data_IF_321303649690
#
_entry.id   IF_321303649690
#
_cell.length_a   1.000
_cell.length_b   1.000
_cell.length_c   1.000
_cell.angle_alpha   90.00
_cell.angle_beta   90.00
_cell.angle_gamma   90.00
#
_symmetry.space_group_name_H-M   'P 1'
#
loop_
_entity.id
_entity.type
_entity.pdbx_description
1 polymer ?
#
# COMPACT_ATOMS: atom_id res chain seq x y z
N UNK A 1 13.14 0.55 9.45
CA UNK A 1 13.10 0.13 11.12
C UNK A 1 12.11 -0.61 11.18
N UNK A 2 11.16 0.33 11.12
CA UNK A 2 9.34 0.21 11.36
C UNK A 2 9.11 -1.07 10.92
N UNK A 3 9.13 -1.36 9.85
CA UNK A 3 8.53 -2.69 9.17
C UNK A 3 9.43 -4.19 10.05
N UNK A 4 10.80 -4.38 9.53
CA UNK A 4 11.92 -4.87 10.53
C UNK A 4 11.46 -5.29 12.03
N UNK A 5 11.13 -4.31 12.58
CA UNK A 5 10.18 -4.51 14.13
C UNK A 5 9.31 -5.43 14.19
N UNK A 6 8.21 -4.70 13.09
CA UNK A 6 7.19 -5.74 13.37
C UNK A 6 6.94 -7.33 12.43
N UNK A 7 8.05 -7.02 11.25
CA UNK A 7 8.23 -8.56 10.83
C UNK A 7 9.27 -9.47 11.69
N UNK A 8 10.18 -8.75 12.59
CA UNK A 8 11.24 -9.68 13.58
C UNK A 8 10.37 -10.98 14.04
N UNK A 9 9.37 -11.06 14.80
CA UNK A 9 8.71 -12.23 15.65
C UNK A 9 7.61 -12.57 15.47
N UNK A 10 7.42 -12.54 13.94
CA UNK A 10 6.52 -13.32 13.36
C UNK A 10 6.77 -14.58 13.35
N UNK A 11 5.50 -16.03 13.30
CA UNK A 11 5.62 -16.94 12.80
C UNK A 11 6.70 -17.34 11.29
N UNK A 12 7.87 -17.98 11.58
CA UNK A 12 8.72 -18.39 10.18
C UNK A 12 7.89 -19.35 9.30
N UNK A 13 6.73 -18.85 8.63
CA UNK A 13 6.38 -19.93 8.22
C UNK A 13 6.87 -19.60 6.20
N UNK A 14 6.65 -19.97 5.76
CA UNK A 14 7.40 -20.05 4.35
C UNK A 14 6.28 -19.04 3.40
N UNK A 15 5.32 -19.73 3.47
CA UNK A 15 3.73 -18.49 2.49
C UNK A 15 4.27 -17.28 3.33
N UNK A 16 4.04 -17.11 4.65
CA UNK A 16 4.22 -15.58 5.16
C UNK A 16 5.48 -14.55 4.22
N UNK A 17 6.75 -15.46 4.05
CA UNK A 17 7.44 -15.35 3.55
C UNK A 17 7.76 -15.26 2.30
N UNK A 18 7.01 -15.68 1.44
CA UNK A 18 6.62 -15.41 -0.07
C UNK A 18 5.73 -13.99 0.05
N UNK A 19 5.03 -14.43 0.88
CA UNK A 19 3.83 -12.85 0.98
C UNK A 19 4.63 -11.74 1.14
N UNK A 20 5.25 -11.91 1.94
CA UNK A 20 6.38 -10.56 2.30
C UNK A 20 7.25 -9.86 1.12
N UNK A 21 7.97 -10.59 0.24
CA UNK A 21 8.46 -10.92 -0.96
C UNK A 21 7.77 -10.74 -2.40
N UNK A 22 6.12 -10.47 -2.02
CA UNK A 22 5.80 -10.35 -3.39
C UNK A 22 6.07 -9.09 -3.73
N UNK A 23 6.17 -9.29 -5.29
CA UNK A 23 7.03 -7.79 -6.05
C UNK A 23 5.95 -6.89 -6.12
N UNK A 24 4.48 -6.23 -5.71
CA UNK A 24 3.70 -5.96 -5.40
C UNK A 24 3.88 -5.18 -3.58
N UNK A 25 4.62 -5.60 -3.17
CA UNK A 25 5.13 -4.91 -2.02
C UNK A 25 6.36 -4.48 -1.34
N UNK A 26 7.18 -5.15 -0.92
CA UNK A 26 8.52 -4.38 -0.27
C UNK A 26 9.15 -4.36 -1.80
N UNK A 27 9.28 -5.34 -2.54
CA UNK A 27 9.91 -5.21 -4.25
C UNK A 27 9.59 -4.11 -4.93
N UNK A 28 8.45 -3.52 -4.95
CA UNK A 28 7.28 -2.66 -5.69
C UNK A 28 8.48 -1.37 -5.65
N UNK A 29 8.74 -0.54 -4.32
CA UNK A 29 9.42 0.51 -4.36
C UNK A 29 10.68 0.38 -4.98
N UNK A 30 11.12 -0.88 -4.78
CA UNK A 30 12.82 -0.38 -5.35
C UNK A 30 13.09 -0.97 -6.58
N UNK A 31 11.63 -1.49 -7.44
CA UNK A 31 11.85 -1.89 -9.06
C UNK A 31 10.87 -0.86 -9.51
N UNK A 32 10.16 0.25 -8.87
CA UNK A 32 9.72 2.30 -9.03
C UNK A 32 10.60 2.79 -8.27
N UNK A 33 11.34 3.14 -8.50
CA UNK A 33 12.19 4.36 -7.38
C UNK A 33 11.60 5.72 -6.83
N UNK A 34 10.66 5.81 -8.35
CA UNK A 34 9.59 6.95 -8.16
C UNK A 34 8.58 6.82 -6.95
N UNK A 35 8.37 5.47 -6.43
CA UNK A 35 7.71 5.28 -5.48
C UNK A 35 8.01 5.44 -4.25
N UNK A 36 9.82 5.25 -4.15
CA UNK A 36 9.80 5.64 -2.42
C UNK A 36 10.22 7.15 -2.22
N UNK A 37 9.83 7.97 -2.79
CA UNK A 37 9.80 9.42 -2.62
C UNK A 37 8.55 9.83 -2.18
N UNK A 38 7.75 8.92 -2.68
CA UNK A 38 6.04 10.01 -2.59
C UNK A 38 5.72 9.64 -1.18
N UNK A 39 4.37 10.48 -1.29
CA UNK A 39 3.89 10.63 0.10
C UNK A 39 3.08 9.35 0.46
N UNK A 40 2.70 8.13 -0.25
CA UNK A 40 2.12 7.02 0.57
C UNK A 40 3.45 6.19 1.78
N UNK A 41 3.99 6.65 1.50
CA UNK A 41 5.45 6.11 2.22
C UNK A 41 4.83 6.58 3.67
N UNK A 42 4.49 8.05 3.69
CA UNK A 42 4.09 8.59 5.19
C UNK A 42 2.76 7.92 5.81
N UNK A 43 2.10 7.33 4.93
CA UNK A 43 1.10 6.86 5.15
C UNK A 43 0.66 5.19 5.37
N UNK A 44 2.10 4.76 4.85
CA UNK A 44 2.32 3.38 5.64
C UNK A 44 3.00 3.66 6.53
N UNK A 45 4.07 4.27 7.18
CA UNK A 45 4.54 4.52 8.53
C UNK A 45 3.56 5.01 9.51
N UNK A 46 2.50 5.96 8.83
CA UNK A 46 1.20 6.12 9.73
C UNK A 46 0.40 5.15 10.15
N UNK A 47 -0.04 4.11 8.98
CA UNK A 47 -0.71 2.56 9.14
C UNK A 47 0.05 2.01 9.84
N UNK A 48 1.30 1.76 9.86
CA UNK A 48 1.99 0.74 11.06
C UNK A 48 2.21 1.30 12.36
N UNK A 49 2.57 2.94 12.81
CA UNK A 49 2.24 3.36 13.92
C UNK A 49 1.08 2.63 14.76
N UNK A 50 -0.12 3.03 13.59
CA UNK A 50 -1.74 2.49 14.16
C UNK A 50 -1.30 1.09 15.11
N UNK A 51 -1.27 0.58 14.02
CA UNK A 51 -0.93 -0.97 13.94
C UNK A 51 -0.43 -1.16 15.84
N UNK A 52 1.08 -0.49 15.70
CA UNK A 52 1.73 -0.65 16.93
C UNK A 52 0.62 -0.60 17.91
N UNK A 53 0.45 1.15 18.15
CA UNK A 53 -0.43 1.26 19.16
C UNK A 53 -2.05 0.26 19.27
N UNK A 54 -2.75 0.03 18.48
CA UNK A 54 -3.92 -0.43 18.59
C UNK A 54 -3.71 -2.37 18.88
N UNK A 55 -2.39 -2.69 19.53
CA UNK A 55 -1.96 -3.56 19.73
C UNK A 55 -2.81 -4.24 21.04
N UNK A 56 -3.47 -5.54 21.22
CA UNK A 56 -4.13 -5.87 22.50
C UNK A 56 -3.42 -5.81 23.77
N UNK A 57 -2.25 -5.62 23.97
CA UNK A 57 -1.71 -5.30 25.38
C UNK A 57 -1.40 -3.87 25.53
N UNK A 58 -1.50 -3.04 24.87
CA UNK A 58 -1.59 -1.54 25.02
C UNK A 58 -3.12 -0.83 25.06
N UNK A 59 -3.36 0.06 25.71
CA UNK A 59 -4.61 0.95 25.97
C UNK A 59 -5.10 1.59 24.97
N UNK A 60 -6.27 0.75 24.42
CA UNK A 60 -7.32 1.16 22.95
C UNK A 60 -7.17 2.78 23.64
N UNK A 61 -7.12 3.42 24.09
CA UNK A 61 -7.26 4.78 24.33
C UNK A 61 -6.44 5.55 23.09
N UNK A 62 -5.21 4.75 23.31
CA UNK A 62 -4.32 5.54 22.41
C UNK A 62 -4.49 5.53 20.97
N UNK A 63 -5.18 4.01 20.48
CA UNK A 63 -5.45 4.05 19.02
C UNK A 63 -6.72 4.42 18.58
N UNK A 64 -7.59 5.06 19.88
CA UNK A 64 -8.82 5.99 19.05
C UNK A 64 -8.04 7.68 19.10
N UNK A 65 -7.00 8.27 19.84
CA UNK A 65 -6.54 8.83 20.01
C UNK A 65 -5.95 9.36 19.01
N UNK A 66 -5.06 8.61 18.33
CA UNK A 66 -4.23 8.23 17.12
C UNK A 66 -5.07 8.57 15.62
N UNK A 67 -6.40 7.96 15.89
CA UNK A 67 -7.54 7.82 14.58
C UNK A 67 -7.78 9.31 14.52
N UNK A 68 -8.49 10.03 16.16
CA UNK A 68 -9.02 11.40 15.81
C UNK A 68 -8.11 12.23 15.47
N UNK A 69 -6.65 12.31 15.61
CA UNK A 69 -6.08 13.22 15.60
C UNK A 69 -4.72 13.17 14.39
N UNK A 70 -4.25 11.85 14.17
CA UNK A 70 -3.62 11.66 13.53
C UNK A 70 -3.90 11.46 11.84
N UNK A 71 -4.71 10.53 11.70
CA UNK A 71 -5.33 10.37 10.99
C UNK A 71 -6.08 11.28 9.92
N UNK A 72 -6.41 12.66 9.92
CA UNK A 72 -6.73 13.39 9.70
C UNK A 72 -5.66 14.54 9.15
N UNK A 73 -4.34 14.36 9.32
CA UNK A 73 -3.40 14.55 9.16
C UNK A 73 -2.86 14.12 7.77
N UNK A 74 -2.22 13.05 7.69
CA UNK A 74 -2.72 11.64 6.80
C UNK A 74 -3.23 12.14 5.59
N UNK A 75 -4.84 12.66 5.71
CA UNK A 75 -5.59 12.61 4.91
C UNK A 75 -5.27 14.24 4.16
N UNK A 76 -4.54 15.41 4.95
CA UNK A 76 -4.09 16.57 4.21
C UNK A 76 -2.95 16.35 3.04
N UNK A 77 -2.05 15.05 3.54
CA UNK A 77 -0.68 14.34 2.74
C UNK A 77 -1.79 13.85 1.44
N UNK A 78 -2.89 13.13 1.72
CA UNK A 78 -3.29 12.13 0.59
C UNK A 78 -4.26 11.98 0.75
N UNK A 79 -5.25 12.32 0.40
CA UNK A 79 -6.72 12.55 0.36
C UNK A 79 -7.57 11.24 0.08
N UNK A 80 -6.68 10.42 -0.84
CA UNK A 80 -7.75 9.41 -1.02
C UNK A 80 -7.17 8.15 -0.16
N UNK A 81 -6.41 8.46 0.98
CA UNK A 81 -6.47 7.82 2.13
C UNK A 81 -7.29 7.43 2.32
N UNK A 82 -8.82 8.10 2.59
CA UNK A 82 -10.04 7.71 2.99
C UNK A 82 -10.78 6.50 2.57
N UNK A 83 -10.29 5.82 1.54
CA UNK A 83 -10.78 4.60 0.89
C UNK A 83 -10.03 3.60 1.78
N UNK A 84 -8.91 3.69 2.67
CA UNK A 84 -8.04 2.46 3.46
C UNK A 84 -9.02 2.55 4.80
N UNK A 85 -10.05 3.93 5.24
CA UNK A 85 -10.08 3.68 6.77
C UNK A 85 -10.81 2.47 7.02
N UNK A 86 -11.64 1.44 5.82
CA UNK A 86 -12.25 0.25 6.58
C UNK A 86 -11.24 -0.64 7.09
N UNK A 87 -9.96 -0.49 6.56
CA UNK A 87 -8.80 -1.14 7.34
C UNK A 87 -8.74 -0.85 9.07
N UNK A 88 -8.54 0.41 9.18
CA UNK A 88 -8.44 0.82 10.55
C UNK A 88 -10.02 0.92 11.44
N UNK A 89 -11.25 0.35 10.55
CA UNK A 89 -12.13 0.32 11.53
C UNK A 89 -12.29 -0.86 11.45
N UNK A 90 -11.67 -1.84 10.75
CA UNK A 90 -11.57 -3.14 11.24
C UNK A 90 -10.65 -3.65 12.42
N UNK A 91 -9.51 -3.43 12.25
CA UNK A 91 -8.19 -3.36 13.49
C UNK A 91 -9.14 -2.98 14.65
N UNK A 92 -10.11 -1.79 15.13
CA UNK A 92 -10.46 -1.42 15.88
C UNK A 92 -11.66 -2.19 16.61
N UNK A 93 -12.75 -2.41 15.96
CA UNK A 93 -13.20 -3.65 16.11
C UNK A 93 -13.37 -5.01 16.55
N UNK A 94 -11.84 -5.51 15.78
CA UNK A 94 -11.10 -6.45 16.30
C UNK A 94 -10.68 -6.03 17.75
N UNK A 95 -10.32 -5.25 18.46
CA UNK A 95 -9.57 -5.14 19.25
C UNK A 95 -10.63 -4.48 20.67
N UNK A 96 -12.42 -4.16 19.76
CA UNK A 96 -13.51 -4.13 20.63
C UNK A 96 -13.60 -5.46 21.68
N UNK A 97 -14.84 -4.80 22.61
CA UNK A 97 -15.23 -5.80 23.62
C UNK A 97 -16.78 -6.03 23.07
N UNK A 98 -16.87 -7.04 23.23
CA UNK A 98 -17.88 -8.09 22.08
C UNK A 98 -19.12 -7.89 22.38
N UNK A 99 -19.26 -7.82 24.35
CA UNK A 99 -20.17 -7.14 24.71
C UNK A 99 -20.80 -6.04 24.43
N UNK A 100 -20.20 -4.83 23.94
CA UNK A 100 -20.27 -3.87 23.72
C UNK A 100 -20.06 -3.35 22.53
N UNK A 101 -20.71 -4.25 21.29
CA UNK A 101 -20.41 -3.46 20.25
C UNK A 101 -21.38 -1.90 19.37
N UNK A 102 -22.29 -1.83 20.29
CA UNK A 102 -22.97 0.06 19.97
C UNK A 102 -22.20 0.78 20.18
N UNK A 103 -21.21 0.31 21.40
CA UNK A 103 -20.85 1.60 22.26
C UNK A 103 -19.11 1.35 21.74
N UNK A 104 -18.77 0.22 21.14
CA UNK A 104 -17.70 0.46 20.15
C UNK A 104 -17.97 1.22 18.58
N UNK A 105 -18.65 0.64 17.96
CA UNK A 105 -19.34 1.60 16.74
C UNK A 105 -19.41 2.65 17.06
N UNK A 106 -20.02 3.72 18.19
CA UNK A 106 -20.43 4.86 18.15
C UNK A 106 -18.81 5.26 18.69
N UNK A 107 -18.03 5.16 19.57
CA UNK A 107 -16.53 5.51 19.54
C UNK A 107 -15.87 5.82 18.36
N UNK A 108 -15.43 4.35 17.25
CA UNK A 108 -15.40 4.54 16.22
C UNK A 108 -15.52 5.98 15.05
N UNK A 109 -17.36 6.08 15.37
CA UNK A 109 -17.86 6.77 14.45
C UNK A 109 -17.85 8.41 14.76
N UNK A 110 -17.84 8.54 16.29
CA UNK A 110 -16.86 9.66 17.00
C UNK A 110 -14.97 10.33 16.56
N UNK A 111 -14.46 8.88 16.66
CA UNK A 111 -13.04 9.41 16.47
C UNK A 111 -12.84 9.45 14.85
N UNK A 112 -13.58 8.74 13.76
CA UNK A 112 -13.72 9.04 12.48
C UNK A 112 -14.00 10.57 11.81
N UNK A 113 -15.15 11.37 12.50
CA UNK A 113 -15.65 12.25 12.40
C UNK A 113 -14.60 13.48 12.33
N UNK A 114 -13.61 13.51 12.81
CA UNK A 114 -12.51 14.58 12.55
C UNK A 114 -12.04 14.33 10.99
N UNK A 115 -11.78 12.72 10.55
CA UNK A 115 -11.24 12.93 9.37
C UNK A 115 -11.80 13.09 8.07
N UNK A 116 -13.66 12.82 8.67
CA UNK A 116 -14.62 13.39 7.73
C UNK A 116 -14.54 14.81 7.31
N UNK A 117 -14.46 15.67 8.78
CA UNK A 117 -14.45 16.72 8.70
C UNK A 117 -13.54 17.44 7.81
N UNK A 118 -12.21 16.75 8.20
CA UNK A 118 -11.28 17.26 7.41
C UNK A 118 -11.35 17.24 5.60
N UNK A 119 -11.96 15.94 4.91
CA UNK A 119 -12.35 15.77 4.29
C UNK A 119 -13.38 16.28 3.24
N UNK A 120 -14.20 16.69 4.05
CA UNK A 120 -15.15 18.00 3.55
C UNK A 120 -14.44 19.28 3.67
N UNK A 121 -13.16 19.48 4.23
CA UNK A 121 -13.22 21.06 4.31
C UNK A 121 -12.17 20.91 3.25
N UNK A 122 -10.98 19.94 2.77
CA UNK A 122 -10.36 20.15 1.30
C UNK A 122 -11.16 19.98 0.03
N UNK A 123 -12.45 19.29 0.30
CA UNK A 123 -13.42 19.19 -0.69
C UNK A 123 -14.19 20.71 -0.78
N UNK A 124 -14.27 21.77 0.08
CA UNK A 124 -14.88 22.96 -0.55
C UNK A 124 -13.55 23.99 -0.38
N UNK A 125 -12.24 23.53 -0.07
CA UNK A 125 -11.25 24.91 0.02
C UNK A 125 -10.39 24.20 -0.83
N UNK A 126 -10.88 24.06 -2.52
CA UNK A 126 -9.53 23.25 -3.38
C UNK A 126 -8.46 24.59 -3.13
N UNK A 127 -7.31 24.78 -3.53
CA UNK A 127 -6.44 25.51 -3.90
C UNK A 127 -6.37 26.22 -5.06
N UNK A 128 -6.61 27.98 -4.43
CA UNK A 128 -6.58 28.57 -5.48
C UNK A 128 -5.40 28.88 -6.52
N UNK A 129 -5.51 29.67 -7.41
CA UNK A 129 -4.89 29.46 -8.29
C UNK A 129 -3.21 30.78 -7.88
N UNK A 130 -4.12 31.40 -6.88
CA UNK A 130 -3.01 32.37 -6.20
C UNK A 130 -2.06 31.62 -5.05
N UNK A 131 -2.69 30.82 -4.59
CA UNK A 131 -1.92 29.92 -3.59
C UNK A 131 -0.95 29.13 -4.41
N UNK A 132 -1.19 28.41 -5.14
CA UNK A 132 -0.23 27.37 -6.82
C UNK A 132 0.69 28.16 -6.84
N UNK A 133 0.08 29.61 -6.96
CA UNK A 133 1.32 30.62 -7.72
C UNK A 133 2.47 31.02 -6.94
N UNK A 134 1.85 30.76 -5.26
CA UNK A 134 2.88 31.48 -4.18
C UNK A 134 3.90 29.95 -3.89
N UNK A 135 2.99 28.80 -3.66
CA UNK A 135 3.79 27.59 -3.64
C UNK A 135 4.26 26.84 -4.86
N UNK A 136 4.32 27.36 -6.43
CA UNK A 136 5.44 27.38 -7.50
C UNK A 136 6.59 27.68 -7.43
N UNK A 137 6.35 29.15 -6.69
CA UNK A 137 7.68 30.18 -6.83
C UNK A 137 8.34 29.81 -5.66
N UNK A 138 8.02 29.43 -4.88
CA UNK A 138 8.41 29.22 -3.29
C UNK A 138 9.55 27.58 -3.09
N UNK A 139 9.37 26.74 -4.11
CA UNK A 139 9.63 25.81 -4.71
C UNK A 139 10.40 26.03 -5.07
N UNK A 140 10.49 27.21 -6.35
CA UNK A 140 11.71 27.36 -7.16
C UNK A 140 12.64 28.50 -6.61
N UNK A 141 12.73 28.92 -5.39
CA UNK A 141 13.76 30.11 -4.78
C UNK A 141 13.74 29.69 -3.52
N UNK A 142 13.19 28.74 -2.96
CA UNK A 142 13.90 27.47 -1.64
C UNK A 142 14.68 26.48 -2.58
N UNK A 143 14.18 25.57 -3.46
CA UNK A 143 14.94 24.59 -3.44
C UNK A 143 15.32 24.38 -5.45
N UNK A 144 15.35 24.71 -6.00
CA UNK A 144 15.53 25.67 -7.59
C UNK A 144 14.37 24.35 -8.21
N UNK A 145 13.55 24.29 -7.72
CA UNK A 145 12.68 22.96 -8.79
C UNK A 145 11.60 23.97 -9.05
N UNK A 146 11.00 22.75 -10.56
CA UNK A 146 10.12 23.36 -11.19
C UNK A 146 9.06 23.30 -10.82
N UNK A 147 7.69 23.72 -10.99
CA UNK A 147 6.52 22.77 -10.73
C UNK A 147 6.11 22.07 -11.47
N UNK A 148 6.73 20.24 -11.74
CA UNK A 148 6.40 19.89 -12.24
C UNK A 148 4.79 18.93 -12.11
N UNK A 149 4.73 18.18 -12.71
CA UNK A 149 3.40 17.32 -13.39
C UNK A 149 2.18 17.57 -12.02
N UNK A 150 2.43 16.41 -10.87
CA UNK A 150 2.30 16.23 -10.09
C UNK A 150 1.69 17.80 -9.22
N UNK A 151 2.51 18.59 -9.12
CA UNK A 151 2.07 20.26 -8.58
C UNK A 151 1.16 20.80 -9.69
N UNK A 152 1.46 20.54 -11.24
CA UNK A 152 0.63 21.17 -11.93
C UNK A 152 -0.73 20.68 -11.58
N UNK A 153 -0.91 19.73 -11.74
CA UNK A 153 -2.23 18.74 -11.53
C UNK A 153 -3.16 19.67 -10.46
N UNK A 154 -2.35 20.23 -9.44
CA UNK A 154 -3.14 21.16 -8.30
C UNK A 154 -3.83 22.42 -8.99
N UNK A 155 -3.39 22.63 -10.10
CA UNK A 155 -4.18 23.86 -10.53
C UNK A 155 -4.90 23.73 -11.08
N UNK A 156 -4.94 22.19 -11.69
CA UNK A 156 -6.31 22.10 -12.29
C UNK A 156 -7.51 21.51 -11.66
N UNK A 157 -8.62 22.40 -11.57
CA UNK A 157 -10.10 21.89 -10.56
C UNK A 157 -10.26 20.65 -11.12
N UNK A 158 -10.31 19.57 -11.46
CA UNK A 158 -10.35 18.32 -12.35
C UNK A 158 -11.76 18.39 -11.33
N UNK A 159 -13.11 18.07 -11.76
CA UNK A 159 -14.37 17.42 -11.21
C UNK A 159 -13.95 15.76 -11.24
N UNK A 160 -14.53 15.17 -10.05
CA UNK A 160 -14.31 14.32 -9.48
C UNK A 160 -15.10 13.24 -11.15
N UNK A 161 -15.98 13.66 -12.06
CA UNK A 161 -16.37 13.41 -13.50
C UNK A 161 -15.46 13.31 -14.21
N UNK A 162 -14.70 14.17 -14.11
CA UNK A 162 -13.41 14.47 -15.10
C UNK A 162 -12.47 13.59 -14.77
N UNK A 163 -12.13 13.19 -13.26
CA UNK A 163 -11.35 12.02 -13.17
C UNK A 163 -11.69 10.48 -13.89
N UNK A 164 -12.96 10.57 -13.12
CA UNK A 164 -13.68 9.13 -14.32
C UNK A 164 -13.47 8.98 -15.46
N UNK A 165 -13.63 10.39 -16.08
CA UNK A 165 -13.64 10.08 -17.68
C UNK A 165 -12.09 10.24 -18.18
N UNK A 166 -11.13 10.28 -17.75
CA UNK A 166 -9.59 10.51 -17.42
C UNK A 166 -9.43 9.03 -17.92
N UNK A 167 -9.75 8.55 -16.81
CA UNK A 167 -9.41 6.71 -16.51
C UNK A 167 -10.06 6.25 -17.72
N UNK A 168 -11.03 6.19 -17.56
CA UNK A 168 -11.99 5.52 -18.56
C UNK A 168 -11.78 5.49 -19.91
N UNK A 169 -11.30 6.84 -20.45
CA UNK A 169 -10.28 6.70 -21.80
C UNK A 169 -9.49 6.26 -21.72
N UNK A 170 -8.43 6.41 -20.76
CA UNK A 170 -7.13 5.28 -20.83
C UNK A 170 -7.36 3.92 -20.50
N UNK A 171 -8.54 3.29 -19.84
CA UNK A 171 -8.34 1.85 -19.97
C UNK A 171 -8.36 1.29 -21.34
N UNK A 172 -7.66 0.50 -21.34
CA UNK A 172 -7.82 -0.52 -22.93
C UNK A 172 -8.14 -1.78 -21.82
N UNK A 173 -8.67 -2.93 -23.09
CA UNK A 173 -8.75 -4.26 -22.69
C UNK A 173 -7.64 -5.05 -21.92
N UNK A 174 -6.53 -4.68 -22.92
CA UNK A 174 -5.37 -5.53 -22.80
C UNK A 174 -4.63 -4.88 -21.50
N UNK A 175 -5.09 -3.41 -20.69
CA UNK A 175 -4.51 -3.00 -19.63
C UNK A 175 -5.33 -3.24 -18.37
N UNK A 176 -6.44 -3.29 -18.92
CA UNK A 176 -7.61 -3.81 -17.54
C UNK A 176 -7.19 -5.49 -17.27
N UNK A 177 -6.90 -6.23 -18.39
CA UNK A 177 -6.42 -8.03 -18.19
C UNK A 177 -4.96 -7.58 -17.36
N UNK A 178 -4.28 -6.85 -17.98
CA UNK A 178 -3.05 -6.92 -17.23
C UNK A 178 -3.07 -6.81 -15.89
N UNK A 179 -3.44 -5.96 -15.14
CA UNK A 179 -3.53 -5.60 -13.56
C UNK A 179 -4.43 -6.49 -12.92
N UNK A 180 -5.46 -7.18 -13.54
CA UNK A 180 -6.28 -7.98 -13.17
C UNK A 180 -4.98 -9.36 -12.68
N UNK A 181 -4.13 -10.05 -14.16
CA UNK A 181 -3.18 -11.14 -13.94
C UNK A 181 -2.37 -10.57 -12.81
N UNK A 182 -1.65 -9.39 -12.57
CA UNK A 182 -1.10 -8.76 -11.69
C UNK A 182 -1.48 -8.60 -10.28
N UNK A 183 -2.64 -8.72 -10.33
CA UNK A 183 -3.52 -9.07 -8.70
C UNK A 183 -3.52 -10.31 -7.97
N UNK A 184 -3.96 -11.19 -9.24
CA UNK A 184 -3.77 -12.57 -9.25
C UNK A 184 -2.88 -13.04 -8.68
N UNK A 185 -2.18 -12.70 -9.04
CA UNK A 185 -0.63 -13.60 -9.04
C UNK A 185 0.04 -12.59 -7.96
N UNK A 186 -0.04 -11.54 -7.86
CA UNK A 186 0.83 -10.57 -6.25
C UNK A 186 0.08 -11.08 -5.44
N UNK A 187 -1.54 -11.19 -5.38
CA UNK A 187 -1.98 -11.60 -3.96
C UNK A 187 -2.05 -12.99 -3.77
N UNK A 188 -1.82 -13.92 -4.82
CA UNK A 188 -1.67 -15.12 -4.34
C UNK A 188 -1.44 -15.97 -3.23
N UNK A 189 -0.28 -15.47 -2.55
CA UNK A 189 0.45 -16.18 -1.67
C UNK A 189 -0.32 -15.45 -0.22
N UNK A 190 -1.08 -14.14 -0.50
CA UNK A 190 -1.60 -13.54 0.43
C UNK A 190 -3.18 -14.00 0.92
N UNK A 191 -3.44 -14.25 -0.39
CA UNK A 191 -4.91 -14.48 -0.47
C UNK A 191 -4.93 -16.47 0.45
N UNK A 192 -3.84 -16.73 0.04
CA UNK A 192 -4.28 -18.45 0.19
C UNK A 192 -3.90 -18.60 2.01
N UNK A 193 -3.02 -17.50 2.79
CA UNK A 193 -3.16 -17.39 4.21
C UNK A 193 -4.58 -16.74 4.63
N UNK A 194 -5.10 -15.64 4.30
CA UNK A 194 -6.48 -15.13 4.17
C UNK A 194 -7.33 -16.40 4.68
N UNK A 195 -7.64 -17.12 3.24
CA UNK A 195 -8.51 -18.06 3.27
C UNK A 195 -8.15 -19.02 4.07
N UNK A 196 -7.21 -19.89 4.62
CA UNK A 196 -6.66 -20.61 6.00
C UNK A 196 -6.74 -20.16 6.94
N UNK A 197 -6.82 -19.22 7.38
CA UNK A 197 -6.85 -18.25 8.95
C UNK A 197 -8.44 -17.94 9.56
N UNK A 198 -8.31 -18.57 10.84
CA UNK A 198 -9.64 -18.53 11.40
C UNK A 198 -9.68 -17.59 12.62
N UNK A 199 -10.31 -16.74 13.06
CA UNK A 199 -10.14 -16.16 14.22
C UNK A 199 -10.31 -17.00 15.50
N UNK A 200 -9.18 -16.93 16.51
CA UNK A 200 -9.21 -17.79 17.66
C UNK A 200 -10.23 -17.28 18.82
N UNK A 201 -11.02 -15.84 18.77
CA UNK A 201 -11.81 -15.68 19.45
C UNK A 201 -12.61 -15.39 18.19
N UNK A 202 -14.49 -14.96 18.77
CA UNK A 202 -15.31 -15.20 17.82
C UNK A 202 -15.78 -13.54 18.05
N UNK A 203 -15.50 -13.14 16.80
CA UNK A 203 -15.34 -11.21 16.76
C UNK A 203 -16.90 -11.41 16.21
N UNK A 204 -17.62 -10.27 17.02
CA UNK A 204 -18.07 -8.83 16.46
C UNK A 204 -19.63 -9.73 15.55
N UNK A 205 -19.34 -10.68 14.72
CA UNK A 205 -20.30 -11.61 14.23
C UNK A 205 -20.06 -12.80 14.37
N UNK A 206 -20.93 -13.65 15.25
CA UNK A 206 -20.60 -14.94 16.54
C UNK A 206 -20.68 -15.76 14.50
N UNK A 207 -20.77 -15.60 13.20
CA UNK A 207 -21.14 -15.82 12.54
C UNK A 207 -20.09 -15.93 11.36
N UNK A 208 -18.90 -15.59 11.93
CA UNK A 208 -17.80 -15.96 10.63
C UNK A 208 -16.46 -16.02 11.48
N UNK A 209 -15.68 -17.42 11.70
CA UNK A 209 -15.45 -18.13 11.90
C UNK A 209 -13.79 -17.85 10.96
N UNK A 210 -14.49 -17.66 9.94
CA UNK A 210 -13.27 -17.82 8.74
C UNK A 210 -12.81 -15.86 8.65
N UNK A 211 -11.45 -15.73 8.33
CA UNK A 211 -10.64 -14.33 8.01
C UNK A 211 -11.24 -13.78 6.85
N UNK A 212 -11.45 -14.40 5.73
CA UNK A 212 -11.97 -14.43 4.44
C UNK A 212 -13.01 -13.37 4.56
N UNK A 213 -14.10 -13.22 4.66
CA UNK A 213 -15.21 -12.45 4.34
C UNK A 213 -15.05 -11.07 4.74
N UNK A 214 -14.66 -11.00 6.56
CA UNK A 214 -14.47 -9.62 7.14
C UNK A 214 -13.14 -9.02 6.11
N UNK A 215 -12.27 -9.85 5.98
CA UNK A 215 -11.24 -9.29 5.24
C UNK A 215 -11.71 -8.96 3.93
N UNK A 216 -12.37 -9.46 2.89
CA UNK A 216 -12.77 -9.14 1.55
C UNK A 216 -13.47 -7.85 1.89
N UNK A 217 -14.61 -7.90 3.01
CA UNK A 217 -14.71 -6.59 3.29
C UNK A 217 -14.38 -5.32 3.17
N UNK A 218 -12.94 -4.96 3.48
CA UNK A 218 -12.14 -3.69 3.92
C UNK A 218 -11.85 -3.63 2.37
N UNK A 219 -11.51 -4.50 1.90
CA UNK A 219 -10.99 -4.40 0.57
C UNK A 219 -12.32 -3.67 -0.91
N UNK A 220 -13.11 -3.49 -0.26
CA UNK A 220 -14.34 -3.30 -1.35
C UNK A 220 -13.93 -1.83 -1.48
N UNK A 221 -13.69 -0.60 -0.73
CA UNK A 221 -13.62 0.60 -0.90
C UNK A 221 -12.16 0.98 -0.82
N UNK A 222 -11.33 0.26 -1.39
CA UNK A 222 -10.07 0.66 -1.68
C UNK A 222 -10.05 0.45 -3.34
N UNK A 223 -10.64 -0.74 -3.50
CA UNK A 223 -10.90 -1.02 -5.50
C UNK A 223 -11.40 0.19 -6.07
N UNK A 224 -12.28 0.91 -5.61
CA UNK A 224 -12.81 2.03 -5.90
C UNK A 224 -11.95 2.82 -6.52
N UNK A 225 -10.71 3.12 -5.96
CA UNK A 225 -9.29 4.05 -6.54
C UNK A 225 -8.96 3.41 -8.07
N UNK A 226 -9.20 2.46 -8.61
CA UNK A 226 -9.13 2.04 -10.03
C UNK A 226 -9.67 2.84 -10.87
N UNK A 227 -10.98 3.10 -10.52
CA UNK A 227 -11.94 3.88 -11.11
C UNK A 227 -11.75 5.81 -11.12
N UNK A 228 -11.10 6.14 -10.42
CA UNK A 228 -10.23 7.38 -10.12
C UNK A 228 -8.94 7.61 -10.47
N UNK A 229 -8.55 6.96 -10.46
CA UNK A 229 -6.68 7.21 -10.74
C UNK A 229 -6.21 5.87 -12.04
N UNK A 230 -4.96 6.73 -12.73
CA UNK A 230 -4.59 5.65 -13.65
C UNK A 230 -3.12 5.25 -13.79
N UNK A 231 -2.41 5.30 -12.14
CA UNK A 231 -1.16 4.82 -11.59
C UNK A 231 -2.33 3.47 -10.66
N UNK A 232 -2.87 2.66 -11.38
CA UNK A 232 -3.22 1.62 -11.34
C UNK A 232 -2.25 0.63 -10.78
N UNK A 233 -0.95 0.30 -10.91
CA UNK A 233 0.56 -0.42 -10.09
C UNK A 233 0.40 0.30 -8.54
N UNK A 234 0.74 1.32 -8.36
CA UNK A 234 0.67 2.34 -7.34
C UNK A 234 -0.43 1.95 -6.34
N UNK A 235 -2.15 1.40 -6.86
CA UNK A 235 -3.07 1.70 -6.40
C UNK A 235 -3.01 -0.14 -5.86
N UNK A 236 -2.27 -0.96 -6.46
CA UNK A 236 -2.52 -2.64 -6.56
C UNK A 236 -1.29 -2.44 -4.98
N UNK A 237 -0.42 -1.74 -5.05
CA UNK A 237 0.91 -1.99 -4.17
C UNK A 237 0.53 -1.65 -2.76
N UNK A 238 -0.42 -0.36 -2.61
CA UNK A 238 -1.58 0.16 -1.75
C UNK A 238 -2.21 -0.66 -1.25
N UNK A 239 -3.15 -1.23 -2.04
CA UNK A 239 -4.37 -2.60 -1.48
C UNK A 239 -3.25 -3.27 -0.26
N UNK A 240 -1.87 -3.90 -1.50
CA UNK A 240 -1.67 -4.86 -0.98
C UNK A 240 -0.75 -4.81 0.42
N UNK A 241 -0.10 -3.73 0.80
CA UNK A 241 0.35 -3.00 1.75
C UNK A 241 -0.15 -2.79 2.93
N UNK A 242 -1.65 -2.48 2.56
CA UNK A 242 -2.60 -2.39 3.72
C UNK A 242 -2.87 -3.79 4.30
N UNK A 243 -3.16 -4.51 3.05
CA UNK A 243 -3.46 -6.26 3.05
C UNK A 243 -2.49 -6.55 4.07
N UNK A 244 -1.57 -6.81 3.91
CA UNK A 244 0.02 -7.43 4.74
C UNK A 244 0.07 -7.00 5.63
N UNK A 245 0.02 -6.15 5.88
CA UNK A 245 0.17 -5.22 7.32
C UNK A 245 -0.81 -5.34 8.24
N UNK A 246 -2.49 -5.38 7.61
CA UNK A 246 -3.39 -5.87 8.67
C UNK A 246 -3.11 -7.19 8.87
N UNK A 247 -2.75 -8.44 8.11
CA UNK A 247 -2.83 -9.68 8.36
C UNK A 247 -1.88 -9.90 9.15
N UNK A 248 -0.17 -9.29 9.09
CA UNK A 248 0.63 -9.62 9.82
C UNK A 248 0.84 -8.87 11.52
N UNK A 249 -0.21 -8.28 11.45
CA UNK A 249 -0.68 -7.64 13.09
C UNK A 249 -1.74 -8.99 13.73
N UNK A 250 -2.65 -8.96 12.76
CA UNK A 250 -3.63 -10.35 13.24
C UNK A 250 -2.85 -11.31 13.51
N UNK A 251 -2.15 -11.73 13.26
CA UNK A 251 -1.12 -13.06 13.48
C UNK A 251 0.24 -13.07 14.86
N UNK A 252 0.53 -11.68 14.29
CA UNK A 252 1.88 -11.24 15.58
C UNK A 252 0.81 -11.28 17.30
N UNK A 253 -0.29 -10.77 17.33
CA UNK A 253 -1.48 -10.54 18.49
C UNK A 253 -1.93 -11.50 19.00
N UNK A 254 -1.74 -12.84 17.99
CA UNK A 254 -2.22 -13.61 18.49
C UNK A 254 -4.22 -13.75 17.93
N UNK A 255 -4.26 -13.03 16.87
CA UNK A 255 -5.46 -13.10 16.91
C UNK A 255 -6.53 -14.10 16.36
N UNK A 256 -5.83 -14.58 15.07
CA UNK A 256 -6.10 -15.59 14.05
C UNK A 256 -5.30 -16.59 14.40
N UNK A 257 -5.21 -17.98 13.84
CA UNK A 257 -5.08 -19.37 13.99
C UNK A 257 -4.69 -19.35 12.27
N UNK A 258 -3.69 -20.60 12.03
CA UNK A 258 -3.63 -20.41 10.41
C UNK A 258 -3.79 -22.51 10.77
N UNK A 259 -4.52 -22.65 9.65
CA UNK A 259 -4.78 -24.03 9.25
C UNK A 259 -3.82 -24.63 9.31
N UNK A 260 -3.25 -26.16 9.07
CA UNK A 260 -2.66 -27.08 9.01
C UNK A 260 -2.39 -27.10 7.19
N UNK A 261 -3.10 -26.48 6.72
CA UNK A 261 -2.81 -27.27 5.50
C UNK A 261 -1.68 -25.97 4.50
N UNK A 262 -1.18 -24.63 5.68
CA UNK A 262 -0.83 -24.10 5.48
C UNK A 262 0.85 -24.40 5.23
N UNK A 263 1.01 -25.31 6.42
CA UNK A 263 2.13 -26.34 6.34
C UNK A 263 2.62 -27.13 5.19
N UNK A 264 1.71 -27.68 4.71
CA UNK A 264 2.20 -28.10 3.32
C UNK A 264 2.71 -27.19 2.21
N UNK A 265 3.27 -26.13 2.78
CA UNK A 265 4.15 -25.32 1.79
C UNK A 265 5.41 -25.19 2.70
N UNK A 266 5.62 -25.53 3.49
CA UNK A 266 6.82 -26.22 4.28
C UNK A 266 7.49 -27.31 4.10
N UNK A 267 6.32 -28.15 3.73
CA UNK A 267 6.85 -29.45 3.07
C UNK A 267 7.29 -29.14 2.31
N UNK A 268 6.67 -29.21 1.14
CA UNK A 268 6.88 -29.04 -0.47
C UNK A 268 8.48 -27.99 0.01
N UNK A 269 8.40 -26.92 0.80
CA UNK A 269 9.86 -26.22 1.47
C UNK A 269 11.26 -27.61 1.51
N UNK A 270 10.64 -28.37 2.21
CA UNK A 270 11.75 -29.03 3.17
C UNK A 270 11.87 -30.39 2.31
N UNK A 271 10.80 -30.56 1.09
CA UNK A 271 11.05 -31.96 -0.05
C UNK A 271 11.92 -31.69 -1.00
N UNK A 272 11.48 -30.53 -1.95
CA UNK A 272 11.40 -30.10 -3.34
C UNK A 272 12.65 -28.81 -3.13
N UNK A 273 13.33 -28.45 -2.21
CA UNK A 273 14.28 -27.15 -1.94
C UNK A 273 14.73 -26.67 -3.27
N UNK A 274 15.23 -27.16 -4.44
CA UNK A 274 15.97 -26.12 -5.27
C UNK A 274 14.56 -25.77 -5.91
N UNK A 275 13.91 -26.32 -6.41
CA UNK A 275 12.57 -25.83 -7.12
C UNK A 275 11.66 -25.00 -6.50
N UNK A 276 11.37 -25.12 -5.59
CA UNK A 276 10.71 -24.12 -4.72
C UNK A 276 11.98 -22.63 -4.42
N UNK A 277 12.96 -22.82 -4.09
CA UNK A 277 14.21 -21.27 -4.43
C UNK A 277 13.87 -20.83 -5.93
N UNK A 278 13.70 -21.93 -7.02
CA UNK A 278 13.81 -21.36 -8.19
C UNK A 278 12.22 -20.45 -8.51
N UNK A 279 10.95 -21.30 -8.08
CA UNK A 279 9.67 -20.77 -8.29
C UNK A 279 9.72 -19.25 -7.42
N UNK A 280 10.31 -19.22 -6.71
CA UNK A 280 10.13 -18.27 -5.32
C UNK A 280 10.73 -17.40 -5.84
N UNK A 281 12.50 -17.06 -6.69
CA UNK A 281 12.88 -16.21 -7.31
C UNK A 281 12.18 -15.91 -8.47
N UNK A 282 11.85 -16.22 -9.34
CA UNK A 282 10.76 -16.38 -10.79
C UNK A 282 9.58 -15.25 -10.01
N UNK A 283 8.66 -15.71 -9.18
CA UNK A 283 7.83 -15.12 -8.33
C UNK A 283 8.28 -13.78 -7.95
N UNK A 284 9.43 -13.60 -7.01
CA UNK A 284 9.71 -12.39 -6.79
C UNK A 284 10.18 -10.85 -7.15
N UNK A 285 11.04 -12.17 -8.24
CA UNK A 285 12.26 -10.80 -8.81
C UNK A 285 12.19 -11.25 -10.80
N UNK A 286 11.19 -11.53 -10.66
CA UNK A 286 11.21 -12.03 -12.22
C UNK A 286 10.17 -10.86 -12.77
N UNK A 287 9.43 -10.44 -12.32
CA UNK A 287 8.36 -9.37 -12.74
C UNK A 287 8.19 -8.38 -11.76
N UNK A 288 7.82 -6.58 -12.39
CA UNK A 288 7.86 -5.79 -11.42
C UNK A 288 6.40 -4.86 -12.85
N UNK A 289 5.12 -4.73 -11.54
CA UNK A 289 4.03 -3.62 -12.24
C UNK A 289 4.77 -2.48 -12.41
N UNK A 290 4.20 -1.72 -13.35
CA UNK A 290 4.52 -0.68 -13.71
C UNK A 290 3.53 0.26 -12.89
N UNK A 291 3.99 1.55 -12.69
CA UNK A 291 3.04 2.66 -11.96
C UNK A 291 1.63 3.22 -12.68
N UNK A 292 1.75 3.51 -13.99
CA UNK A 292 1.05 3.63 -14.59
C UNK A 292 0.29 2.82 -15.62
N UNK A 293 -0.96 2.72 -15.95
CA UNK A 293 -1.65 1.67 -16.33
C UNK A 293 -1.60 1.62 -18.18
N UNK A 294 -0.73 2.60 -18.78
CA UNK A 294 -0.28 2.50 -20.03
C UNK A 294 0.98 1.73 -20.12
N UNK A 295 1.36 1.52 -18.94
CA UNK A 295 3.08 0.56 -18.97
C UNK A 295 3.28 -0.83 -19.37
N UNK A 296 4.34 -1.41 -19.56
CA UNK A 296 4.35 -2.65 -19.48
C UNK A 296 3.97 -3.79 -18.25
N UNK A 297 3.67 -5.08 -18.53
CA UNK A 297 3.35 -5.89 -17.37
C UNK A 297 5.17 -6.36 -16.39
N UNK A 298 5.95 -6.54 -17.59
CA UNK A 298 7.04 -6.87 -16.93
C UNK A 298 8.37 -6.71 -17.10
N UNK A 299 8.93 -5.70 -16.55
CA UNK A 299 10.51 -5.49 -16.45
C UNK A 299 11.00 -6.47 -15.58
N UNK A 300 12.51 -7.01 -16.10
CA UNK A 300 13.18 -7.92 -15.25
C UNK A 300 13.51 -6.99 -13.68
N UNK A 301 13.02 -6.99 -12.91
CA UNK A 301 13.04 -6.17 -11.33
C UNK A 301 14.43 -6.72 -11.09
N UNK A 302 15.04 -7.51 -11.10
CA UNK A 302 16.55 -7.58 -10.54
C UNK A 302 17.54 -6.14 -10.98
N UNK A 303 17.18 -6.68 -12.43
CA UNK A 303 17.88 -5.70 -13.63
C UNK A 303 17.52 -4.08 -13.05
N UNK A 304 16.41 -3.73 -12.36
CA UNK A 304 15.79 -2.54 -12.52
C UNK A 304 15.95 -2.45 -10.92
N UNK A 305 16.16 -2.99 -9.90
CA UNK A 305 16.58 -2.88 -8.38
C UNK A 305 18.06 -2.38 -8.66
N UNK A 306 19.07 -3.23 -9.40
CA UNK A 306 20.51 -2.87 -9.41
C UNK A 306 20.58 -1.70 -9.87
N UNK A 307 20.22 -1.60 -11.27
CA UNK A 307 19.87 -0.53 -12.20
C UNK A 307 19.64 1.19 -10.92
N UNK A 308 18.39 1.08 -10.39
CA UNK A 308 18.18 2.03 -9.92
C UNK A 308 19.32 2.33 -8.67
N UNK A 309 19.13 1.63 -8.04
CA UNK A 309 20.12 1.51 -6.65
C UNK A 309 21.79 2.19 -6.97
N UNK A 310 22.42 1.62 -7.91
CA UNK A 310 23.58 1.73 -8.97
C UNK A 310 23.26 3.46 -9.19
N UNK A 311 22.58 3.89 -10.14
CA UNK A 311 22.24 5.04 -10.35
C UNK A 311 22.24 6.14 -8.88
N UNK A 312 21.71 5.79 -8.29
CA UNK A 312 21.11 6.71 -6.98
C UNK A 312 22.50 7.08 -6.51
N UNK A 313 23.64 5.50 -7.01
CA UNK A 313 24.71 5.66 -5.31
C UNK A 313 25.47 6.76 -6.04
N UNK A 314 25.61 6.73 -7.29
CA UNK A 314 26.85 6.92 -8.27
C UNK A 314 26.55 9.02 -8.99
N UNK A 315 25.44 9.00 -8.44
CA UNK A 315 24.38 10.64 -9.37
C UNK A 315 23.86 11.66 -7.94
N UNK A 316 24.80 11.60 -7.00
CA UNK A 316 24.16 12.36 -5.73
C UNK A 316 23.99 13.77 -5.94
N UNK A 317 24.41 14.33 -7.15
CA UNK A 317 24.69 16.21 -6.94
C UNK A 317 23.60 16.27 -7.70
N UNK A 318 22.91 15.71 -8.88
CA UNK A 318 21.96 15.99 -9.98
C UNK A 318 20.80 16.14 -9.18
N UNK A 319 20.03 17.05 -9.44
CA UNK A 319 18.70 17.64 -8.99
C UNK A 319 17.57 16.87 -10.07
N UNK A 320 18.27 16.85 -11.14
CA UNK A 320 17.42 15.57 -12.14
C UNK A 320 18.47 14.42 -12.24
N UNK A 321 18.06 13.63 -11.67
CA UNK A 321 18.73 12.74 -10.63
C UNK A 321 18.88 11.19 -11.90
N UNK A 322 18.22 11.45 -13.11
CA UNK A 322 18.53 10.55 -14.10
C UNK A 322 18.83 10.83 -15.32
N UNK A 323 18.94 12.09 -15.92
CA UNK A 323 18.92 12.23 -17.26
C UNK A 323 20.69 12.56 -18.01
N UNK A 324 21.40 13.13 -17.04
CA UNK A 324 22.72 13.32 -17.11
C UNK A 324 24.07 12.53 -15.88
N UNK A 325 23.26 10.95 -15.95
CA UNK A 325 24.29 10.56 -14.73
C UNK A 325 25.14 9.42 -16.15
N UNK A 326 26.83 8.98 -15.48
CA UNK A 326 27.89 8.34 -16.19
C UNK A 326 26.79 7.02 -16.54
N UNK A 327 25.94 6.28 -15.61
CA UNK A 327 25.52 5.04 -15.90
C UNK A 327 24.32 5.21 -17.26
N UNK A 328 23.61 6.06 -17.25
CA UNK A 328 22.85 6.48 -18.34
C UNK A 328 23.66 6.66 -19.88
N UNK A 329 24.36 7.63 -19.19
CA UNK A 329 25.07 7.44 -20.68
C UNK A 329 25.88 6.25 -21.58
N UNK A 330 26.34 5.27 -20.37
CA UNK A 330 26.71 4.20 -20.69
C UNK A 330 26.16 2.87 -21.01
N UNK A 331 24.58 3.45 -20.62
CA UNK A 331 23.43 2.24 -20.73
C UNK A 331 23.01 2.77 -22.23
N UNK A 332 23.26 3.91 -22.26
CA UNK A 332 22.44 4.63 -24.14
C UNK A 332 23.47 4.50 -25.15
N UNK A 333 25.23 4.18 -24.86
CA UNK A 333 26.02 3.58 -25.31
C UNK A 333 26.39 2.46 -25.69
N UNK A 334 26.22 1.61 -24.71
CA UNK A 334 26.72 0.22 -25.29
C UNK A 334 24.96 -1.31 -24.90
N UNK A 335 23.98 -0.64 -24.72
CA UNK A 335 23.12 -1.20 -23.92
C UNK A 335 22.03 -0.88 -24.87
N UNK A 336 21.48 0.36 -25.45
CA UNK A 336 20.58 1.26 -26.39
C UNK A 336 21.32 0.78 -27.61
#
# INVERSE_FOLDING_TARGET
LFLYCFIRDLPKNTLTVVAIFSPIFILYPLGEIEVLIRKEVFLFIGFVIFLILSSPKKNKTNSMFYVFFIFPLLLLIWEPFIFFIPFTIFILLINGDEHQLKKNVFKISLCLSSSFFTIIYIIINPLSPEQHMVMSNGLMDRFGEHCYTSCSLLKTKSSIAAQFMAVFNNITFTGFFRYFIIMLIGFFPLMILIYNSFFKKLFFLNKFEKLLIPFSITLLLPILLFTAMTDWGRVVNMIYTFSILTFLFLIKNDLIKLNDKVLYFDYLYKTKKKIFIILFYVFAFGWNPKTQIKGDIATNTLYKILYNSSKHMLDFKSKRLFQDSPLIKFHKKYIE
#
